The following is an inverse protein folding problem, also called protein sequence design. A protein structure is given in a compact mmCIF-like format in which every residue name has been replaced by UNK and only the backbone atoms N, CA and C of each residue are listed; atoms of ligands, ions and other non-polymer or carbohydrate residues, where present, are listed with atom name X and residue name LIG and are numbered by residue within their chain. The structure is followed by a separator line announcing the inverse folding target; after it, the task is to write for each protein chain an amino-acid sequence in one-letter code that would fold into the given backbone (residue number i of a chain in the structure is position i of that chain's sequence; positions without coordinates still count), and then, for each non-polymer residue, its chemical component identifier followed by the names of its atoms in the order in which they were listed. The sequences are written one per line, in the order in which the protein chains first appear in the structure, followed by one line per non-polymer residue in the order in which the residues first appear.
data_IF_853280347305
#
_entry.id   IF_853280347305
#
_cell.length_a   1.000
_cell.length_b   1.000
_cell.length_c   1.000
_cell.angle_alpha   90.00
_cell.angle_beta   90.00
_cell.angle_gamma   90.00
#
_symmetry.space_group_name_H-M   'P 1'
#
loop_
_entity.id
_entity.type
_entity.pdbx_description
1 polymer ?
#
# COMPACT_ATOMS: atom_id res chain seq x y z
N UNK A 1 -15.09 -3.51 -36.05
CA UNK A 1 -15.39 -3.54 -34.89
C UNK A 1 -14.38 -4.60 -33.81
N UNK A 2 -13.99 -4.74 -33.18
CA UNK A 2 -13.54 -3.44 -32.27
C UNK A 2 -11.99 -3.62 -31.70
N UNK A 3 -11.75 -1.79 -31.12
CA UNK A 3 -10.39 -1.16 -31.59
C UNK A 3 -9.49 -1.58 -30.45
N UNK A 4 -8.02 -1.42 -31.13
CA UNK A 4 -6.78 -1.64 -30.34
C UNK A 4 -6.86 -0.49 -29.25
N UNK A 5 -5.90 -0.87 -28.31
CA UNK A 5 -5.77 0.28 -27.42
C UNK A 5 -4.03 -0.17 -26.81
N UNK A 6 -3.00 -0.05 -27.37
CA UNK A 6 -1.88 0.28 -27.08
C UNK A 6 -1.60 1.00 -26.06
N UNK A 7 -0.92 0.68 -24.84
CA UNK A 7 -0.55 1.69 -24.22
C UNK A 7 1.28 1.32 -23.91
N UNK A 8 1.58 2.30 -24.73
CA UNK A 8 2.94 2.83 -23.81
C UNK A 8 2.93 4.36 -23.19
N UNK A 9 3.22 4.20 -22.20
CA UNK A 9 3.72 6.02 -21.85
C UNK A 9 5.13 6.02 -21.29
N UNK A 10 6.10 6.94 -21.89
CA UNK A 10 6.91 7.76 -21.73
C UNK A 10 7.69 7.83 -20.69
N UNK A 11 9.18 7.67 -20.59
CA UNK A 11 10.00 7.76 -19.50
C UNK A 11 9.63 9.37 -19.67
N UNK A 12 9.38 9.91 -18.08
CA UNK A 12 9.43 11.26 -17.78
C UNK A 12 10.37 11.13 -16.41
N UNK A 13 11.42 11.63 -16.64
CA UNK A 13 12.19 11.97 -15.38
C UNK A 13 12.03 12.81 -14.66
N UNK A 14 10.95 13.18 -14.36
CA UNK A 14 9.65 14.66 -13.34
C UNK A 14 9.13 13.68 -12.29
N UNK A 15 9.58 13.66 -10.86
CA UNK A 15 8.96 12.89 -9.74
C UNK A 15 7.87 12.73 -9.86
N UNK A 16 6.72 11.93 -9.58
CA UNK A 16 5.63 11.75 -10.07
C UNK A 16 5.09 12.62 -8.98
N UNK A 17 4.01 13.64 -9.36
CA UNK A 17 2.99 14.61 -8.74
C UNK A 17 2.02 13.63 -7.53
N UNK A 18 2.40 13.98 -6.57
CA UNK A 18 1.63 13.11 -5.70
C UNK A 18 0.49 14.24 -5.50
N UNK A 19 -0.74 13.54 -5.47
CA UNK A 19 -2.45 14.13 -4.91
C UNK A 19 -2.35 14.00 -3.32
N UNK A 20 -1.92 15.26 -2.57
CA UNK A 20 -2.25 15.16 -1.42
C UNK A 20 -3.62 14.72 -0.51
N UNK A 21 -4.41 15.46 -1.22
CA UNK A 21 -6.04 15.52 -1.03
C UNK A 21 -6.02 14.09 -1.31
N UNK A 22 -6.14 13.45 -2.12
CA UNK A 22 -6.49 11.93 -2.23
C UNK A 22 -5.80 10.63 -1.26
N UNK A 23 -4.20 11.67 -1.24
CA UNK A 23 -3.35 10.76 -0.15
C UNK A 23 -4.23 10.65 1.13
N UNK A 24 -4.95 12.12 1.07
CA UNK A 24 -5.14 11.60 2.74
C UNK A 24 -6.57 11.17 2.64
N UNK A 25 -7.17 11.31 1.83
CA UNK A 25 -8.66 10.30 2.11
C UNK A 25 -8.04 8.98 2.02
N UNK A 26 -7.20 8.70 0.82
CA UNK A 26 -6.72 7.15 1.00
C UNK A 26 -6.29 6.48 2.27
N UNK A 27 -5.38 7.57 3.08
CA UNK A 27 -5.22 6.99 4.48
C UNK A 27 -6.15 6.76 5.51
N UNK A 28 -7.28 7.47 5.01
CA UNK A 28 -8.59 7.29 6.74
C UNK A 28 -9.08 6.21 5.44
N UNK A 29 -8.99 5.79 4.42
CA UNK A 29 -9.45 4.07 4.24
C UNK A 29 -9.32 3.21 4.87
N UNK A 30 -10.67 2.03 5.46
CA UNK A 30 -10.52 1.19 6.54
C UNK A 30 -9.90 -0.38 5.35
N UNK A 31 -9.42 -0.74 6.21
CA UNK A 31 -8.74 -1.88 5.82
C UNK A 31 -9.23 -2.93 4.38
N UNK A 32 -10.76 -2.93 4.66
CA UNK A 32 -11.22 -3.82 3.58
C UNK A 32 -11.30 -2.95 2.20
N UNK A 33 -11.22 -1.35 2.60
CA UNK A 33 -11.63 -0.78 1.37
C UNK A 33 -10.64 -0.53 0.45
N UNK A 34 -9.34 -0.29 1.60
CA UNK A 34 -7.82 -0.18 1.06
C UNK A 34 -7.53 -1.47 0.03
N UNK A 35 -7.81 -2.64 0.31
CA UNK A 35 -7.90 -4.26 0.01
C UNK A 35 -8.41 -3.80 -1.38
N UNK A 36 -9.53 -3.70 -1.48
CA UNK A 36 -10.53 -3.65 -2.89
C UNK A 36 -9.85 -2.53 -3.48
N UNK A 37 -9.42 -1.61 -3.18
CA UNK A 37 -8.96 -0.28 -3.71
C UNK A 37 -7.38 -1.07 -4.55
N UNK A 38 -6.41 -1.36 -3.67
CA UNK A 38 -5.10 -1.80 -4.06
C UNK A 38 -5.96 -3.35 -5.01
N UNK A 39 -6.69 -3.93 -5.18
CA UNK A 39 -6.44 -5.15 -6.00
C UNK A 39 -7.30 -4.49 -7.26
N UNK A 40 -8.02 -3.49 -7.03
CA UNK A 40 -8.42 -2.88 -8.54
C UNK A 40 -7.14 -2.54 -9.13
N UNK A 41 -6.45 -1.05 -8.83
CA UNK A 41 -6.10 -0.33 -9.49
C UNK A 41 -4.07 -0.91 -9.31
N UNK A 42 -4.05 -1.76 -8.25
CA UNK A 42 -2.26 -2.53 -8.34
C UNK A 42 -2.35 -3.45 -7.87
N UNK A 43 -3.01 -4.63 -8.07
CA UNK A 43 -2.91 -6.05 -7.92
C UNK A 43 -1.21 -6.66 -7.57
N UNK A 44 -0.50 -6.35 -8.35
CA UNK A 44 1.26 -6.55 -7.55
C UNK A 44 1.35 -6.02 -6.30
N UNK A 45 0.72 -5.00 -6.00
CA UNK A 45 0.88 -4.77 -4.33
C UNK A 45 -0.33 -5.22 -3.76
N UNK A 46 -1.04 -5.28 -4.44
CA UNK A 46 -2.11 -6.13 -3.35
C UNK A 46 -1.76 -7.65 -2.75
N UNK A 47 -1.17 -8.16 -3.68
CA UNK A 47 -0.26 -9.74 -3.60
C UNK A 47 0.72 -9.24 -2.96
N UNK A 48 1.65 -8.41 -2.23
CA UNK A 48 2.54 -8.04 -1.44
C UNK A 48 1.82 -7.38 0.34
N UNK A 49 0.77 -7.01 0.03
CA UNK A 49 -0.10 -6.75 1.15
C UNK A 49 -0.24 -7.76 2.60
N UNK A 50 0.62 -7.75 3.36
CA UNK A 50 0.39 -7.79 4.33
C UNK A 50 -0.82 -7.33 5.65
N UNK A 51 -1.98 -8.03 6.07
CA UNK A 51 -2.45 -7.52 6.80
C UNK A 51 -2.21 -7.88 8.50
N UNK A 52 -1.63 -6.66 9.16
CA UNK A 52 -0.97 -7.08 10.56
C UNK A 52 -1.98 -6.02 11.76
N UNK A 53 -2.87 -7.08 12.00
CA UNK A 53 -3.93 -6.38 13.22
C UNK A 53 -4.56 -5.68 12.42
N UNK A 54 -4.65 -4.16 12.99
CA UNK A 54 -5.13 -2.78 12.06
C UNK A 54 -4.42 -2.47 11.32
N UNK A 55 -3.38 -2.65 10.66
CA UNK A 55 -2.54 -1.60 9.81
C UNK A 55 -2.50 -2.95 8.45
N UNK A 56 -1.82 -2.07 7.22
CA UNK A 56 -1.35 -3.18 6.02
C UNK A 56 0.04 -2.55 5.94
N UNK A 57 0.75 -3.60 5.61
CA UNK A 57 1.86 -3.59 5.49
C UNK A 57 2.19 -4.10 4.05
N UNK A 58 3.13 -3.77 3.22
CA UNK A 58 3.84 -3.74 2.05
C UNK A 58 5.74 -3.49 1.98
N UNK A 59 5.87 -4.58 2.50
CA UNK A 59 7.73 -4.94 2.09
C UNK A 59 8.61 -5.73 0.77
N UNK A 60 9.55 -4.94 0.78
CA UNK A 60 10.73 -5.34 -0.46
C UNK A 60 11.07 -5.97 -0.22
N UNK A 61 11.89 -7.05 -1.00
CA UNK A 61 13.05 -7.09 -0.40
C UNK A 61 14.31 -5.87 -0.73
N UNK A 62 14.48 -5.18 -2.26
CA UNK A 62 15.05 -4.38 -2.58
C UNK A 62 14.76 -2.91 -2.67
N UNK A 63 15.31 -2.08 -2.40
CA UNK A 63 15.24 -0.54 -3.11
C UNK A 63 14.13 -0.57 -4.31
N UNK A 64 12.48 0.17 -3.56
CA UNK A 64 12.01 0.41 -4.70
C UNK A 64 12.04 1.91 -5.50
N UNK A 65 11.75 1.37 -6.58
CA UNK A 65 11.71 2.13 -7.79
C UNK A 65 10.85 3.98 -7.49
N UNK A 66 11.12 5.12 -7.74
CA UNK A 66 10.03 6.12 -7.16
C UNK A 66 9.07 6.30 -7.66
N UNK A 67 8.52 5.67 -8.93
CA UNK A 67 7.42 5.51 -9.05
C UNK A 67 6.41 4.46 -8.11
N UNK A 68 7.01 3.61 -7.66
CA UNK A 68 6.02 2.56 -6.60
C UNK A 68 6.18 3.41 -5.81
N UNK A 69 6.90 4.38 -5.08
CA UNK A 69 6.85 5.18 -3.46
C UNK A 69 6.09 6.02 -3.28
N UNK A 70 6.10 6.56 -5.19
CA UNK A 70 4.82 7.78 -5.33
C UNK A 70 3.29 7.15 -5.26
N UNK A 71 3.12 6.09 -5.85
CA UNK A 71 2.06 5.22 -5.83
C UNK A 71 1.47 4.78 -4.51
N UNK A 72 2.85 4.00 -3.65
CA UNK A 72 2.36 3.81 -2.20
C UNK A 72 1.83 4.84 -1.61
N UNK A 73 2.41 6.12 -1.79
CA UNK A 73 2.08 7.23 -1.07
C UNK A 73 0.81 7.79 -1.14
N UNK A 74 0.40 7.90 -2.51
CA UNK A 74 -1.13 8.07 -3.09
C UNK A 74 -1.99 7.10 -2.76
N UNK A 75 -2.08 5.96 -2.41
CA UNK A 75 -2.32 5.12 -1.70
C UNK A 75 -2.62 5.15 -0.35
N UNK A 76 -1.95 5.96 0.54
CA UNK A 76 -1.80 6.32 1.83
C UNK A 76 -1.13 5.63 2.91
N UNK A 77 0.00 4.70 2.25
CA UNK A 77 0.89 4.58 2.89
C UNK A 77 2.09 5.24 3.16
N UNK A 78 3.06 4.96 4.04
CA UNK A 78 4.32 5.92 4.42
C UNK A 78 4.86 4.80 5.01
N UNK A 79 6.31 5.33 4.63
CA UNK A 79 7.53 4.40 5.13
C UNK A 79 7.62 4.64 6.82
N UNK A 80 7.91 3.31 7.19
CA UNK A 80 8.61 3.17 8.81
C UNK A 80 10.00 2.67 8.16
N UNK A 81 10.88 3.76 9.36
CA UNK A 81 12.10 3.52 8.77
C UNK A 81 12.87 2.61 9.66
N UNK A 82 12.20 2.42 10.99
CA UNK A 82 12.70 1.59 11.97
C UNK A 82 12.20 0.09 11.72
N UNK A 83 11.19 -0.43 11.10
CA UNK A 83 10.86 -1.59 10.77
C UNK A 83 10.65 -1.86 9.19
N UNK A 84 11.45 -0.95 8.15
CA UNK A 84 12.16 -0.98 6.77
C UNK A 84 10.66 -1.51 6.30
N UNK A 85 9.43 -1.26 6.34
CA UNK A 85 8.11 -1.06 5.69
C UNK A 85 7.15 -0.18 5.30
N UNK A 86 6.76 -0.25 3.91
CA UNK A 86 5.75 0.62 4.16
C UNK A 86 4.40 0.34 4.61
N UNK A 87 3.78 1.16 5.32
CA UNK A 87 2.57 0.87 6.21
C UNK A 87 1.57 1.79 6.21
N UNK A 88 0.24 1.25 6.06
CA UNK A 88 -1.32 1.70 6.09
C UNK A 88 -1.67 1.67 7.45
N UNK A 89 -2.28 2.96 8.16
CA UNK A 89 -3.15 3.26 9.28
C UNK A 89 -4.19 2.45 9.24
N UNK A 90 -4.86 2.67 7.86
CA UNK A 90 -6.43 1.97 7.42
C UNK A 90 -7.34 2.76 8.29
N UNK A 91 -7.61 4.01 8.69
CA UNK A 91 -8.39 4.67 9.23
C UNK A 91 -7.48 5.47 10.75
N UNK A 92 -8.01 6.14 11.83
CA UNK A 92 -7.41 7.46 12.15
C UNK A 92 -6.11 6.58 12.69
N UNK A 93 -4.92 7.88 13.06
CA UNK A 93 -3.27 7.25 13.33
C UNK A 93 -3.87 6.92 14.86
N UNK A 94 -3.43 5.68 15.03
CA UNK A 94 -3.71 5.37 16.11
C UNK A 94 -1.96 5.51 16.79
N UNK A 95 -1.46 6.03 17.97
CA UNK A 95 -0.20 6.36 18.53
C UNK A 95 0.11 4.93 19.19
N UNK A 96 0.14 3.75 18.50
CA UNK A 96 1.09 2.58 18.94
C UNK A 96 2.17 2.83 18.93
N UNK A 97 3.38 3.22 19.58
CA UNK A 97 4.58 3.11 19.30
C UNK A 97 5.28 2.41 19.99
N UNK A 98 4.63 1.17 20.29
CA UNK A 98 5.27 -0.04 20.44
C UNK A 98 6.64 -0.30 19.43
N UNK A 99 7.56 -0.64 20.48
CA UNK A 99 8.87 -0.93 19.56
C UNK A 99 8.85 -2.64 19.40
N UNK A 100 7.63 -3.43 19.76
CA UNK A 100 7.86 -4.38 19.34
C UNK A 100 7.10 -4.70 18.12
N UNK A 101 7.37 -6.01 17.51
CA UNK A 101 6.73 -6.33 16.73
C UNK A 101 5.24 -6.83 16.63
N UNK A 102 4.32 -5.69 16.10
CA UNK A 102 2.51 -6.21 15.96
C UNK A 102 2.55 -6.98 15.61
N UNK A 103 3.03 -8.06 14.27
CA UNK A 103 2.88 -9.14 13.97
C UNK A 103 2.77 -10.45 15.01
N UNK A 104 4.34 -10.17 15.77
CA UNK A 104 4.15 -11.14 17.06
C UNK A 104 3.00 -11.01 17.55
N UNK A 105 2.67 -10.01 18.18
CA UNK A 105 1.17 -9.72 18.74
C UNK A 105 0.08 -9.96 18.64
N UNK A 106 0.00 -9.18 17.10
CA UNK A 106 -1.95 -9.66 16.68
C UNK A 106 -1.65 -11.00 15.48
N UNK A 107 -0.47 -11.54 15.08
CA UNK A 107 -0.64 -12.15 14.10
C UNK A 107 -0.39 -11.23 13.06
N UNK A 108 -0.14 -12.26 11.06
CA UNK A 108 -0.20 -11.16 10.27
C UNK A 108 -1.01 -12.49 8.82
N UNK A 109 -1.70 -11.98 7.84
CA UNK A 109 -1.68 -12.65 6.85
C UNK A 109 -1.94 -12.28 5.86
N UNK A 110 -1.67 -12.73 4.23
CA UNK A 110 -1.54 -11.84 3.19
C UNK A 110 -2.90 -11.20 2.74
N UNK A 111 -2.89 -10.65 2.22
CA UNK A 111 -4.42 -10.18 2.04
C UNK A 111 -4.81 -11.05 0.41
N UNK A 112 -4.12 -11.45 -0.20
CA UNK A 112 -4.18 -12.92 -1.60
C UNK A 112 -4.70 -13.74 -0.72
N UNK A 113 -3.88 -14.36 0.54
CA UNK A 113 -4.44 -15.43 1.04
C UNK A 113 -5.71 -15.42 1.90
N UNK A 114 -6.97 -14.18 1.95
CA UNK A 114 -7.70 -14.07 2.56
C UNK A 114 -8.53 -14.12 1.43
N UNK A 115 -8.59 -14.34 0.66
CA UNK A 115 -9.80 -15.17 -0.61
C UNK A 115 -9.90 -16.62 -0.70
N UNK A 116 -9.60 -17.45 0.26
CA UNK A 116 -9.36 -18.87 0.23
C UNK A 116 -10.62 -19.20 1.25
N UNK A 117 -11.34 -18.33 1.75
CA UNK A 117 -12.10 -18.61 2.97
C UNK A 117 -13.69 -18.67 2.11
#
# INVERSE_FOLDING_TARGET
MKKSVSSASATSTARPRIDFAQRDANRNLATRDLLALLRSEAPKLYDLAQVVGKWVWIQFADKQPPTITSQLAEFGFHWNNKRQVWQHPCGPVTVDASPDDPRQKYGSFFAADQQAA
#
